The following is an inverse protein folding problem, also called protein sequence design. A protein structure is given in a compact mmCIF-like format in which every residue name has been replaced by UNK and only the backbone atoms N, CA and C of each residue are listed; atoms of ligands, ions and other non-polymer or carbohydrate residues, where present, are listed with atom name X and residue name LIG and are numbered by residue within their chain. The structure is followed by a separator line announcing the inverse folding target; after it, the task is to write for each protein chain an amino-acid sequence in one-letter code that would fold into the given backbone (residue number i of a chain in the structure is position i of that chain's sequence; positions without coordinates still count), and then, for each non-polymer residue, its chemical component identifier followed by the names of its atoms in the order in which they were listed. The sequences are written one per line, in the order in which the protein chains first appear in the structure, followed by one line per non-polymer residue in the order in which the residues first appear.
data_IF_939450596939
#
_entry.id   IF_939450596939
#
_cell.length_a   1.000
_cell.length_b   1.000
_cell.length_c   1.000
_cell.angle_alpha   90.00
_cell.angle_beta   90.00
_cell.angle_gamma   90.00
#
_symmetry.space_group_name_H-M   'P 1'
#
loop_
_entity.id
_entity.type
_entity.pdbx_description
1 polymer ?
#
# COMPACT_ATOMS: atom_id res chain seq x y z
N UNK A 1 -21.48 9.07 14.28
CA UNK A 1 -20.68 7.03 13.81
C UNK A 1 -20.37 7.45 12.35
N UNK A 2 -20.11 7.01 12.08
CA UNK A 2 -19.76 6.42 10.42
C UNK A 2 -20.93 5.64 10.38
N UNK A 3 -21.99 5.87 8.70
CA UNK A 3 -22.49 4.47 8.69
C UNK A 3 -21.50 3.42 8.34
N UNK A 4 -22.23 2.25 8.95
CA UNK A 4 -21.20 0.80 7.99
C UNK A 4 -21.55 0.76 7.07
N UNK A 5 -20.40 0.12 6.63
CA UNK A 5 -20.09 -0.03 5.22
C UNK A 5 -21.38 -1.27 4.29
N UNK A 6 -21.87 -0.83 3.35
CA UNK A 6 -22.73 -2.06 2.87
C UNK A 6 -21.93 -2.45 2.22
N UNK A 7 -22.47 -4.25 1.50
CA UNK A 7 -21.73 -5.18 1.03
C UNK A 7 -21.04 -4.72 -0.34
N UNK A 8 -21.70 -3.88 -1.12
CA UNK A 8 -21.09 -3.24 -2.15
C UNK A 8 -20.66 -2.22 -2.35
N UNK A 9 -20.01 -1.60 -0.96
CA UNK A 9 -19.12 -0.61 -0.64
C UNK A 9 -17.67 -1.62 -0.46
N UNK A 10 -17.95 -2.27 0.29
CA UNK A 10 -16.88 -3.32 0.88
C UNK A 10 -16.12 -3.86 -0.34
N UNK A 11 -17.16 -4.37 -1.41
CA UNK A 11 -16.23 -5.18 -2.51
C UNK A 11 -15.70 -4.02 -3.42
N UNK A 12 -16.27 -3.05 -3.15
CA UNK A 12 -15.59 -1.55 -4.54
C UNK A 12 -14.63 -1.41 -4.16
N UNK A 13 -14.44 -0.58 -2.40
CA UNK A 13 -13.51 -1.03 -1.70
C UNK A 13 -12.71 -1.89 -1.84
N UNK A 14 -12.38 -2.94 -1.48
CA UNK A 14 -11.46 -3.80 -1.96
C UNK A 14 -10.99 -4.19 -2.95
N UNK A 15 -12.12 -4.20 -4.31
CA UNK A 15 -11.56 -4.01 -5.48
C UNK A 15 -10.69 -3.08 -6.10
N UNK A 16 -11.02 -1.65 -5.38
CA UNK A 16 -9.62 -0.83 -5.59
C UNK A 16 -8.68 -0.48 -4.80
N UNK A 17 -8.66 -1.17 -3.79
CA UNK A 17 -7.52 -1.50 -2.61
C UNK A 17 -6.59 -2.37 -3.35
N UNK A 18 -7.20 -3.50 -3.92
CA UNK A 18 -6.73 -4.55 -4.51
C UNK A 18 -5.75 -4.23 -6.30
N UNK A 19 -6.56 -3.12 -6.61
CA UNK A 19 -6.18 -2.60 -8.19
C UNK A 19 -4.84 -1.78 -7.81
N UNK A 20 -4.94 -0.89 -6.69
CA UNK A 20 -3.51 -0.14 -5.96
C UNK A 20 -2.47 -0.69 -5.70
N UNK A 21 -2.63 -2.37 -4.94
CA UNK A 21 -1.73 -3.16 -4.79
C UNK A 21 -0.79 -3.96 -6.39
N UNK A 22 -1.99 -3.76 -7.06
CA UNK A 22 -1.72 -4.96 -8.09
C UNK A 22 -0.58 -3.49 -9.43
N UNK A 23 -0.45 -2.74 -9.44
CA UNK A 23 -0.05 -1.37 -9.80
C UNK A 23 1.25 -0.91 -9.18
N UNK A 24 1.26 -1.58 -7.89
CA UNK A 24 2.52 -1.07 -7.54
C UNK A 24 3.69 -1.50 -8.35
N UNK A 25 4.94 -0.62 -7.76
CA UNK A 25 6.47 -1.31 -9.03
C UNK A 25 6.54 -2.08 -8.51
N UNK A 26 6.83 -3.13 -7.05
CA UNK A 26 7.05 -4.27 -6.89
C UNK A 26 6.62 -5.79 -7.49
N UNK A 27 5.09 -5.28 -7.83
CA UNK A 27 4.35 -6.18 -8.57
C UNK A 27 4.37 -5.85 -10.14
N UNK A 28 4.68 -4.75 -10.44
CA UNK A 28 4.34 -4.51 -12.05
C UNK A 28 5.86 -4.77 -12.75
N UNK A 29 7.19 -4.37 -11.98
CA UNK A 29 8.57 -4.22 -12.61
C UNK A 29 9.56 -5.11 -12.01
N UNK A 30 8.73 -5.93 -10.71
CA UNK A 30 10.03 -6.92 -10.16
C UNK A 30 9.51 -8.19 -9.92
N UNK A 31 8.05 -8.61 -10.74
CA UNK A 31 7.20 -9.60 -10.80
C UNK A 31 7.87 -11.19 -10.41
N UNK A 32 9.28 -11.05 -11.05
CA UNK A 32 10.31 -12.24 -11.19
C UNK A 32 10.54 -12.30 -9.49
N UNK A 33 11.08 -11.28 -9.00
CA UNK A 33 11.43 -11.06 -7.69
C UNK A 33 10.60 -11.66 -6.31
N UNK A 34 9.43 -11.15 -6.52
CA UNK A 34 8.24 -11.42 -5.78
C UNK A 34 7.80 -12.60 -6.05
N UNK A 35 8.29 -13.18 -7.04
CA UNK A 35 7.49 -14.26 -7.32
C UNK A 35 8.46 -15.52 -6.85
N UNK A 36 9.82 -15.31 -6.73
CA UNK A 36 10.61 -16.27 -5.99
C UNK A 36 10.99 -16.41 -4.46
N UNK A 37 10.23 -14.93 -3.77
CA UNK A 37 10.27 -14.34 -2.54
C UNK A 37 8.76 -15.42 -1.93
N UNK A 38 8.02 -15.00 -2.74
CA UNK A 38 6.68 -16.29 -2.85
C UNK A 38 7.03 -17.79 -2.72
N UNK A 39 7.77 -17.93 -3.37
CA UNK A 39 7.83 -19.53 -3.31
C UNK A 39 9.12 -19.71 -2.09
N UNK A 40 9.50 -19.21 -1.70
CA UNK A 40 10.37 -19.16 -0.94
C UNK A 40 11.89 -19.37 -1.07
N UNK A 41 12.11 -19.26 -1.95
CA UNK A 41 13.16 -19.88 -3.09
C UNK A 41 14.91 -19.25 -2.40
N UNK A 42 15.79 -20.27 -1.75
CA UNK A 42 16.78 -19.48 -1.35
C UNK A 42 17.96 -20.39 -2.03
N UNK A 43 19.16 -19.73 -2.33
CA UNK A 43 20.31 -20.44 -2.58
C UNK A 43 21.17 -21.35 -1.61
N UNK A 44 21.62 -22.12 -1.25
CA UNK A 44 22.57 -22.61 -0.18
C UNK A 44 24.01 -23.09 -1.39
N UNK A 45 25.03 -22.61 -1.44
CA UNK A 45 26.43 -22.99 -1.93
C UNK A 45 27.11 -23.85 -0.66
N UNK A 46 27.27 -24.91 -1.09
CA UNK A 46 27.80 -25.68 -0.28
C UNK A 46 30.06 -25.82 -1.09
N UNK A 47 30.87 -25.82 -0.29
CA UNK A 47 32.09 -25.72 -0.61
C UNK A 47 32.77 -26.56 0.61
N UNK A 48 33.41 -27.64 -0.21
CA UNK A 48 33.94 -28.77 0.39
C UNK A 48 35.53 -28.23 -0.27
N UNK A 49 36.77 -28.71 0.67
CA UNK A 49 37.72 -28.29 0.78
C UNK A 49 38.57 -30.05 0.32
N UNK A 50 38.59 -30.64 -1.02
CA UNK A 50 39.08 -31.91 -1.26
C UNK A 50 39.82 -32.21 -0.43
N UNK A 51 40.85 -31.63 0.05
CA UNK A 51 42.05 -31.92 0.31
C UNK A 51 41.90 -32.14 2.25
N UNK A 52 41.08 -30.99 2.84
CA UNK A 52 41.29 -31.41 4.51
C UNK A 52 40.00 -31.99 4.68
N UNK A 53 38.78 -31.71 3.90
CA UNK A 53 37.05 -32.73 3.83
C UNK A 53 36.13 -31.35 4.64
N UNK A 54 36.99 -30.49 5.12
CA UNK A 54 36.54 -29.69 5.83
C UNK A 54 35.33 -28.70 4.67
N UNK A 55 34.52 -28.16 5.35
CA UNK A 55 32.90 -28.30 4.48
C UNK A 55 32.39 -26.73 5.19
N UNK A 56 31.81 -25.90 4.02
CA UNK A 56 31.44 -24.56 4.43
C UNK A 56 30.05 -24.16 3.80
N UNK A 57 29.21 -23.66 4.32
CA UNK A 57 27.83 -23.00 3.60
C UNK A 57 27.52 -21.73 3.37
N UNK A 58 27.11 -21.20 2.69
CA UNK A 58 26.30 -19.68 1.98
C UNK A 58 25.23 -19.82 1.67
N UNK A 59 24.52 -18.99 2.53
CA UNK A 59 23.03 -18.89 2.06
C UNK A 59 23.04 -17.56 1.18
N UNK A 60 22.42 -17.38 0.13
CA UNK A 60 22.30 -16.39 -0.69
C UNK A 60 20.98 -15.85 -1.27
N UNK A 61 20.11 -14.80 -0.87
CA UNK A 61 18.94 -14.72 -1.10
C UNK A 61 19.00 -13.02 -1.54
N UNK A 62 17.46 -12.59 -2.36
CA UNK A 62 17.54 -11.48 -2.78
C UNK A 62 16.62 -10.71 -2.57
N UNK A 63 16.29 -9.63 -1.79
CA UNK A 63 15.01 -9.02 -1.69
C UNK A 63 15.15 -7.40 -2.29
N UNK A 64 13.37 -7.00 -2.29
CA UNK A 64 13.52 -5.90 -2.67
C UNK A 64 14.02 -4.40 -2.05
N UNK A 65 14.25 -3.40 -2.15
CA UNK A 65 14.45 -2.31 -1.40
C UNK A 65 13.16 -2.20 -0.28
N UNK A 66 13.90 -1.68 0.99
CA UNK A 66 13.04 -1.83 2.21
C UNK A 66 11.39 -0.88 1.89
N UNK A 67 11.86 0.49 1.63
CA UNK A 67 11.18 1.15 1.38
C UNK A 67 10.03 0.80 0.57
N UNK A 68 10.03 0.07 -0.67
CA UNK A 68 9.40 -0.16 -1.53
C UNK A 68 8.48 -1.18 -1.04
N UNK A 69 9.32 -2.21 -0.35
CA UNK A 69 8.13 -3.25 0.39
C UNK A 69 7.36 -2.59 1.39
N UNK A 70 7.78 -1.51 2.27
CA UNK A 70 7.08 -0.91 3.25
C UNK A 70 5.72 -0.31 2.67
N UNK A 71 6.11 0.21 1.26
CA UNK A 71 4.46 0.92 0.44
C UNK A 71 4.28 -0.07 0.16
N UNK A 72 4.28 -1.72 0.06
CA UNK A 72 3.65 -2.43 -0.70
C UNK A 72 2.62 -2.95 0.42
N UNK A 73 3.61 -3.42 1.77
CA UNK A 73 2.66 -3.66 3.00
C UNK A 73 1.71 -2.65 3.40
N UNK A 74 2.01 -1.23 3.48
CA UNK A 74 0.47 -0.43 3.56
C UNK A 74 -0.49 -0.70 2.58
N UNK A 75 -0.16 -0.92 1.51
CA UNK A 75 -1.31 -1.23 0.46
C UNK A 75 -1.51 -2.52 0.69
N UNK A 76 -1.27 -3.64 1.11
CA UNK A 76 -1.88 -5.34 1.55
C UNK A 76 -2.67 -4.62 2.97
N UNK A 77 -2.18 -4.13 3.78
CA UNK A 77 -3.17 -4.01 5.48
C UNK A 77 -4.26 -4.09 5.31
N UNK A 78 -4.63 -2.82 4.68
CA UNK A 78 -6.04 -3.05 4.71
C UNK A 78 -7.08 -4.22 4.46
N UNK A 79 -6.60 -4.75 3.82
CA UNK A 79 -7.15 -6.24 3.14
C UNK A 79 -6.80 -7.41 4.48
N UNK A 80 -6.50 -7.21 5.31
CA UNK A 80 -5.56 -8.47 6.26
C UNK A 80 -5.87 -8.10 7.65
N UNK A 81 -6.35 -6.90 8.08
CA UNK A 81 -6.61 -6.06 9.32
C UNK A 81 -8.20 -6.64 9.81
N UNK A 82 -8.50 -7.29 10.41
CA UNK A 82 -9.60 -7.74 10.89
C UNK A 82 -10.85 -6.05 11.20
N UNK A 83 -9.86 -5.38 11.91
CA UNK A 83 -10.59 -4.42 12.23
C UNK A 83 -11.00 -3.66 11.10
N UNK A 84 -10.57 -3.30 9.77
CA UNK A 84 -10.38 -2.83 8.63
C UNK A 84 -12.34 -3.14 7.81
N UNK A 85 -12.61 -1.79 6.69
CA UNK A 85 -13.74 -2.03 6.69
C UNK A 85 -13.70 -3.26 5.38
N UNK A 86 -12.53 -3.02 4.45
CA UNK A 86 -12.47 -4.15 3.33
C UNK A 86 -11.63 -5.59 3.66
N UNK A 87 -11.60 -5.72 5.01
CA UNK A 87 -10.84 -6.93 5.47
C UNK A 87 -11.25 -8.30 4.72
N UNK A 88 -10.47 -8.87 4.02
CA UNK A 88 -10.66 -9.98 3.31
C UNK A 88 -12.35 -10.92 3.98
N UNK A 89 -12.23 -11.56 4.75
CA UNK A 89 -13.40 -12.28 5.27
C UNK A 89 -14.44 -11.48 5.13
N UNK A 90 -14.86 -10.35 5.42
CA UNK A 90 -16.08 -9.09 5.18
C UNK A 90 -16.29 -9.27 3.49
N UNK A 91 -15.30 -9.21 2.64
CA UNK A 91 -15.59 -9.02 1.70
C UNK A 91 -16.03 -9.69 0.96
N UNK A 92 -15.47 -11.30 1.58
CA UNK A 92 -16.29 -12.32 0.64
C UNK A 92 -17.40 -13.09 1.31
N UNK A 93 -17.48 -12.36 2.76
CA UNK A 93 -19.12 -12.27 3.17
C UNK A 93 -20.12 -11.60 2.42
N UNK A 94 -19.44 -10.13 2.25
CA UNK A 94 -20.08 -9.17 1.07
C UNK A 94 -20.22 -9.75 -0.01
N UNK A 95 -19.70 -10.72 -0.90
CA UNK A 95 -19.54 -11.41 -2.04
C UNK A 95 -20.79 -12.39 -1.93
N UNK A 96 -21.48 -13.19 -0.90
CA UNK A 96 -22.21 -13.91 -0.43
C UNK A 96 -23.57 -13.40 -0.46
N UNK A 97 -23.82 -11.86 -0.05
CA UNK A 97 -24.66 -11.35 0.01
C UNK A 97 -25.19 -10.45 -1.39
N UNK A 98 -24.43 -10.09 -1.89
CA UNK A 98 -24.59 -9.37 -3.73
C UNK A 98 -25.16 -10.65 -4.19
N UNK A 99 -23.84 -11.88 -4.17
CA UNK A 99 -24.26 -12.65 -5.46
C UNK A 99 -24.96 -14.07 -5.19
N UNK A 100 -25.54 -13.95 -3.72
CA UNK A 100 -25.93 -15.30 -2.85
C UNK A 100 -25.43 -16.63 -3.15
N UNK A 101 -25.13 -17.13 -2.13
CA UNK A 101 -24.49 -18.63 -1.27
C UNK A 101 -24.49 -19.93 -2.47
N UNK A 102 -25.95 -19.88 -3.13
CA UNK A 102 -25.96 -20.91 -3.68
C UNK A 102 -25.07 -20.78 -5.17
N UNK A 103 -25.36 -19.42 -5.90
CA UNK A 103 -24.96 -19.15 -6.96
C UNK A 103 -23.46 -19.15 -6.70
N UNK A 104 -22.81 -18.31 -5.94
CA UNK A 104 -21.34 -18.38 -5.64
C UNK A 104 -20.68 -19.43 -5.15
N UNK A 105 -21.41 -20.85 -4.70
CA UNK A 105 -20.67 -21.73 -3.89
C UNK A 105 -21.00 -22.94 -5.72
N UNK A 106 -21.50 -22.62 -7.29
CA UNK A 106 -21.37 -23.08 -8.02
C UNK A 106 -19.95 -22.62 -8.90
N UNK A 107 -19.56 -21.39 -8.40
CA UNK A 107 -18.61 -20.59 -9.06
C UNK A 107 -17.26 -20.74 -8.53
N UNK A 108 -17.32 -20.54 -6.94
CA UNK A 108 -15.89 -20.84 -6.33
C UNK A 108 -16.26 -21.47 -5.10
N UNK A 109 -15.24 -22.41 -4.96
CA UNK A 109 -15.37 -22.87 -2.62
C UNK A 109 -14.94 -21.67 -2.19
N UNK A 110 -15.67 -20.98 -1.59
CA UNK A 110 -15.70 -20.31 -0.33
C UNK A 110 -14.86 -20.69 0.60
N UNK A 111 -15.08 -21.60 0.99
CA UNK A 111 -14.87 -22.10 2.09
C UNK A 111 -12.73 -22.79 2.09
N UNK A 112 -12.11 -22.87 0.68
CA UNK A 112 -11.37 -22.91 0.19
C UNK A 112 -10.66 -21.31 -0.22
N UNK A 113 -11.28 -20.47 -0.11
CA UNK A 113 -10.92 -18.57 -0.03
C UNK A 113 -10.65 -18.58 1.04
N UNK A 114 -11.36 -18.92 1.89
CA UNK A 114 -11.41 -18.15 3.51
C UNK A 114 -10.29 -18.94 4.28
N UNK A 115 -10.27 -20.59 4.25
CA UNK A 115 -8.68 -20.99 3.74
C UNK A 115 -7.84 -20.27 3.65
N UNK A 116 -7.61 -20.48 1.96
CA UNK A 116 -6.57 -19.73 1.31
C UNK A 116 -5.91 -18.20 1.91
N UNK A 117 -6.63 -17.13 2.45
CA UNK A 117 -6.20 -16.70 2.74
C UNK A 117 -5.48 -16.20 4.68
N UNK A 118 -6.68 -16.99 5.47
CA UNK A 118 -6.09 -17.65 6.82
C UNK A 118 -5.26 -17.82 6.47
N UNK A 119 -4.47 -18.85 5.70
CA UNK A 119 -2.95 -19.95 5.88
C UNK A 119 -2.06 -18.75 5.81
N UNK A 120 -2.54 -17.49 5.10
CA UNK A 120 -1.16 -16.11 4.41
C UNK A 120 -0.51 -15.57 5.83
N UNK A 121 -2.18 -15.46 6.36
CA UNK A 121 -2.22 -13.88 7.33
C UNK A 121 -1.63 -14.63 8.79
N UNK A 122 -2.54 -15.47 8.80
CA UNK A 122 -2.53 -16.10 10.83
C UNK A 122 -1.05 -16.50 11.14
N UNK A 123 -0.42 -15.10 12.44
CA UNK A 123 1.06 -15.58 12.90
C UNK A 123 0.59 -16.40 13.33
N UNK A 124 0.16 -17.16 13.97
CA UNK A 124 -0.04 -18.19 15.17
C UNK A 124 0.08 -19.38 14.64
N UNK A 125 0.08 -19.70 13.24
CA UNK A 125 0.21 -20.66 12.53
C UNK A 125 1.87 -21.21 12.29
N UNK A 126 2.34 -22.52 12.29
CA UNK A 126 3.76 -22.59 12.25
C UNK A 126 4.45 -22.19 11.25
N UNK A 127 5.51 -22.45 11.21
CA UNK A 127 6.93 -21.87 10.20
C UNK A 127 6.24 -22.27 8.78
N UNK A 128 6.01 -21.14 8.01
CA UNK A 128 5.48 -21.61 6.56
C UNK A 128 6.82 -21.73 5.68
N UNK A 129 8.25 -20.54 6.31
CA UNK A 129 9.56 -21.27 5.38
C UNK A 129 10.46 -21.72 6.60
N UNK A 130 10.26 -21.08 7.30
CA UNK A 130 11.62 -21.44 8.26
C UNK A 130 11.19 -20.81 9.68
N UNK A 131 11.90 -21.71 10.56
CA UNK A 131 12.02 -20.58 12.18
C UNK A 131 13.81 -20.21 12.72
N UNK A 132 13.69 -19.76 13.02
CA UNK A 132 14.93 -18.66 14.18
C UNK A 132 15.49 -19.39 15.60
N UNK A 133 16.02 -20.11 15.72
CA UNK A 133 16.44 -20.51 16.99
C UNK A 133 17.33 -19.01 17.55
N UNK A 134 17.03 -18.65 18.56
CA UNK A 134 17.97 -17.72 19.29
C UNK A 134 18.54 -18.78 20.84
N UNK A 135 18.97 -17.42 21.68
CA UNK A 135 19.13 -18.19 23.22
C UNK A 135 17.78 -18.10 24.01
N UNK A 136 17.40 -17.10 23.88
CA UNK A 136 15.71 -16.55 24.49
C UNK A 136 14.57 -17.75 23.47
N UNK A 137 14.68 -18.58 23.08
CA UNK A 137 14.12 -19.40 21.89
C UNK A 137 13.89 -19.06 20.55
N UNK A 138 12.88 -20.17 20.39
CA UNK A 138 12.64 -20.30 18.37
C UNK A 138 10.91 -19.65 18.18
N UNK A 139 11.48 -19.17 17.20
CA UNK A 139 10.43 -17.88 16.20
C UNK A 139 10.43 -18.35 15.07
N UNK A 140 8.93 -18.17 14.52
CA UNK A 140 8.77 -18.59 12.91
C UNK A 140 8.59 -17.02 12.56
N UNK A 141 8.88 -17.54 10.95
CA UNK A 141 9.07 -16.62 9.63
C UNK A 141 7.91 -15.64 9.74
N UNK A 142 6.34 -16.38 10.15
CA UNK A 142 5.52 -15.73 10.41
C UNK A 142 4.92 -14.82 11.52
N UNK A 143 5.56 -15.10 12.23
CA UNK A 143 5.95 -14.52 14.08
C UNK A 143 6.83 -12.92 13.57
N UNK A 144 8.03 -13.37 13.08
CA UNK A 144 8.91 -12.25 12.63
C UNK A 144 8.37 -11.42 11.22
N UNK A 145 7.70 -11.53 10.84
CA UNK A 145 7.20 -10.67 9.17
C UNK A 145 6.17 -9.49 10.30
N UNK A 146 5.83 -10.42 11.64
CA UNK A 146 4.61 -9.06 11.73
C UNK A 146 4.96 -8.29 12.85
N UNK A 147 6.18 -9.07 13.73
CA UNK A 147 7.30 -8.53 14.21
C UNK A 147 8.00 -6.68 13.30
N UNK A 148 7.97 -7.38 12.30
CA UNK A 148 8.57 -6.03 11.08
C UNK A 148 7.81 -5.19 11.06
N UNK A 149 6.49 -5.98 10.41
CA UNK A 149 4.93 -4.91 10.09
C UNK A 149 4.19 -4.08 11.24
N UNK A 150 4.31 -4.79 12.82
CA UNK A 150 3.28 -3.98 13.37
C UNK A 150 4.54 -3.37 14.35
N UNK A 151 5.84 -3.83 14.37
CA UNK A 151 7.09 -3.26 15.53
C UNK A 151 7.53 -2.46 14.69
N UNK A 152 8.36 -2.54 13.79
CA UNK A 152 9.05 -1.77 13.64
C UNK A 152 8.53 -0.95 12.05
N UNK A 153 7.79 -0.95 11.27
CA UNK A 153 7.30 0.38 10.57
C UNK A 153 5.95 0.87 10.92
N UNK A 154 4.91 0.13 11.73
CA UNK A 154 3.54 1.09 12.05
C UNK A 154 3.36 1.43 13.74
N UNK A 155 4.58 0.95 14.21
CA UNK A 155 3.76 0.86 15.99
C UNK A 155 5.29 1.79 16.73
N UNK A 156 6.75 1.40 15.85
CA UNK A 156 7.34 1.87 16.43
C UNK A 156 7.79 1.29 17.88
N UNK A 157 7.57 0.42 18.51
CA UNK A 157 7.37 -0.53 19.88
C UNK A 157 8.33 -1.50 19.70
N UNK A 158 9.67 -1.28 20.46
CA UNK A 158 10.43 -2.68 20.67
C UNK A 158 9.54 -3.85 20.69
N UNK A 159 9.79 -5.20 20.47
CA UNK A 159 9.77 -6.42 20.25
C UNK A 159 9.15 -6.92 22.01
N UNK A 160 8.22 -7.17 22.51
CA UNK A 160 8.16 -7.34 23.68
C UNK A 160 8.56 -9.37 24.43
N UNK A 161 8.84 -9.51 23.15
CA UNK A 161 8.92 -11.05 23.27
C UNK A 161 10.64 -10.98 23.34
N UNK A 162 11.61 -11.94 23.99
CA UNK A 162 13.13 -11.82 23.81
C UNK A 162 13.61 -12.39 22.82
N UNK A 163 13.56 -13.26 22.47
CA UNK A 163 13.56 -14.26 21.12
C UNK A 163 13.27 -13.44 20.20
N UNK A 164 12.38 -12.08 19.58
CA UNK A 164 12.65 -11.24 18.93
C UNK A 164 13.63 -10.41 18.86
N UNK A 165 13.83 -9.65 20.07
CA UNK A 165 14.66 -8.87 20.92
C UNK A 165 16.07 -9.30 20.42
N UNK A 166 16.42 -10.29 20.67
CA UNK A 166 17.54 -11.14 19.97
C UNK A 166 18.21 -11.15 18.57
N UNK A 167 17.36 -10.89 17.43
CA UNK A 167 17.85 -10.36 16.26
C UNK A 167 17.40 -8.89 15.86
N UNK A 168 18.03 -8.68 14.83
CA UNK A 168 17.98 -7.06 14.18
C UNK A 168 16.77 -7.22 13.53
N UNK A 169 17.06 -6.08 12.90
CA UNK A 169 15.52 -5.38 11.60
C UNK A 169 15.97 -6.38 10.67
N UNK A 170 17.17 -6.44 9.79
CA UNK A 170 17.33 -7.43 8.76
C UNK A 170 16.78 -8.84 8.69
N UNK A 171 16.24 -9.54 10.11
CA UNK A 171 16.23 -11.02 10.44
C UNK A 171 14.43 -10.64 10.19
N UNK A 172 13.95 -9.64 10.77
CA UNK A 172 12.62 -9.28 10.64
C UNK A 172 12.57 -8.83 9.06
N UNK A 173 12.52 -8.21 8.54
CA UNK A 173 12.61 -7.85 6.81
C UNK A 173 12.80 -8.88 6.57
N UNK A 174 13.96 -9.38 6.68
CA UNK A 174 13.87 -10.51 5.44
C UNK A 174 12.56 -12.38 5.65
N UNK A 175 12.06 -12.45 6.56
CA UNK A 175 11.14 -12.72 6.94
C UNK A 175 9.67 -12.21 6.26
N UNK A 176 9.53 -10.71 6.48
CA UNK A 176 8.38 -10.14 5.91
C UNK A 176 8.66 -10.03 4.50
N UNK A 177 9.23 -9.74 3.61
CA UNK A 177 9.32 -9.83 1.99
C UNK A 177 8.60 -11.03 1.73
N UNK A 178 9.16 -12.17 2.09
CA UNK A 178 7.87 -13.33 1.40
C UNK A 178 6.57 -13.97 1.94
N UNK A 179 6.27 -13.30 3.36
CA UNK A 179 5.10 -13.16 3.87
C UNK A 179 4.62 -11.91 3.07
N UNK A 180 4.86 -10.78 2.73
CA UNK A 180 4.11 -9.60 1.82
C UNK A 180 3.96 -10.69 0.23
N UNK A 181 4.69 -10.79 -0.17
CA UNK A 181 4.89 -10.80 -1.51
C UNK A 181 3.53 -12.52 -1.58
N UNK A 182 3.46 -13.58 -0.31
CA UNK A 182 2.32 -14.31 -0.28
C UNK A 182 0.84 -13.85 -0.30
N UNK A 183 0.98 -12.53 0.66
CA UNK A 183 -0.13 -11.92 0.57
C UNK A 183 -0.55 -11.22 -0.64
N UNK A 184 0.57 -10.32 -1.44
CA UNK A 184 0.02 -10.24 -3.04
C UNK A 184 -0.46 -11.36 -3.75
N UNK A 185 0.11 -12.55 -3.35
CA UNK A 185 -0.43 -13.76 -4.52
C UNK A 185 -2.02 -13.58 -4.37
N UNK A 186 -2.14 -13.73 -3.04
CA UNK A 186 -3.59 -13.78 -2.89
C UNK A 186 -4.65 -12.48 -3.02
N UNK A 187 -3.88 -11.58 -2.56
CA UNK A 187 -4.87 -10.33 -3.18
C UNK A 187 -4.82 -10.27 -4.95
N UNK A 188 -3.69 -10.96 -5.92
CA UNK A 188 -3.89 -10.85 -7.41
C UNK A 188 -4.92 -12.15 -7.50
N UNK A 189 -4.85 -13.07 -6.99
CA UNK A 189 -5.98 -14.21 -7.52
C UNK A 189 -7.66 -13.85 -6.87
N UNK A 190 -7.64 -13.17 -6.21
CA UNK A 190 -8.79 -12.26 -5.16
C UNK A 190 -9.92 -11.91 -6.25
N UNK A 191 -8.73 -10.50 -6.64
CA UNK A 191 -8.72 -9.83 -8.59
C UNK A 191 -9.56 -10.62 -9.52
N UNK A 192 -8.55 -11.67 -9.90
CA UNK A 192 -8.65 -12.37 -10.90
C UNK A 192 -10.59 -12.78 -10.86
N UNK A 193 -10.25 -13.36 -9.33
CA UNK A 193 -12.25 -14.31 -9.12
C UNK A 193 -12.93 -13.25 -9.15
N UNK A 194 -12.67 -12.29 -8.36
CA UNK A 194 -13.67 -10.77 -8.31
C UNK A 194 -13.99 -10.58 -10.14
N UNK A 195 -12.98 -10.50 -11.04
CA UNK A 195 -13.42 -9.80 -12.43
C UNK A 195 -13.86 -11.25 -13.12
N UNK A 196 -13.98 -12.53 -12.75
CA UNK A 196 -14.31 -13.27 -13.72
C UNK A 196 -16.10 -13.53 -13.18
N UNK A 197 -16.19 -13.39 -11.63
CA UNK A 197 -17.82 -13.14 -11.69
C UNK A 197 -18.47 -11.82 -12.18
N UNK A 198 -17.37 -10.74 -12.27
CA UNK A 198 -18.37 -9.30 -12.90
C UNK A 198 -18.10 -9.75 -14.53
N UNK A 199 -17.44 -10.11 -15.17
CA UNK A 199 -17.39 -10.71 -16.33
C UNK A 199 -18.50 -11.85 -17.00
N UNK A 200 -19.06 -12.30 -16.15
CA UNK A 200 -20.19 -13.52 -16.15
C UNK A 200 -21.28 -13.06 -15.77
N UNK A 201 -21.31 -11.54 -14.92
CA UNK A 201 -22.78 -10.75 -14.95
C UNK A 201 -23.17 -11.38 -13.73
N UNK A 202 -22.47 -12.01 -12.71
CA UNK A 202 -22.92 -12.56 -11.55
C UNK A 202 -22.49 -11.30 -10.17
N UNK A 203 -21.95 -10.85 -10.38
CA UNK A 203 -21.37 -9.65 -9.65
C UNK A 203 -21.43 -7.71 -10.46
N UNK A 204 -22.05 -7.11 -9.96
CA UNK A 204 -22.27 -5.70 -10.59
C UNK A 204 -21.40 -4.44 -9.48
N UNK A 205 -20.75 -3.98 -10.26
CA UNK A 205 -19.35 -2.62 -10.06
C UNK A 205 -19.55 -1.69 -10.09
N UNK A 206 -19.50 -0.15 -10.05
CA UNK A 206 -19.92 0.70 -10.37
C UNK A 206 -17.96 0.57 -11.87
N UNK A 207 -18.47 1.23 -12.67
CA UNK A 207 -17.84 1.41 -13.97
C UNK A 207 -16.39 1.92 -13.56
N UNK A 208 -16.64 3.27 -12.87
CA UNK A 208 -15.19 3.95 -12.07
C UNK A 208 -14.43 3.11 -11.09
N UNK A 209 -15.07 2.13 -10.42
CA UNK A 209 -14.11 1.46 -9.99
C UNK A 209 -13.45 0.06 -10.66
N UNK A 210 -13.70 -0.13 -11.94
CA UNK A 210 -12.92 -0.62 -12.69
C UNK A 210 -11.61 0.00 -13.68
N UNK A 211 -12.41 1.25 -14.27
CA UNK A 211 -11.94 1.97 -14.94
C UNK A 211 -11.30 3.17 -14.54
N UNK A 212 -11.60 3.61 -13.36
CA UNK A 212 -10.50 5.09 -12.56
C UNK A 212 -9.15 4.59 -12.37
N UNK A 213 -8.33 5.83 -12.76
CA UNK A 213 -6.40 5.43 -11.94
C UNK A 213 -6.39 5.22 -10.42
N UNK A 214 -6.12 4.36 -10.40
CA UNK A 214 -5.87 4.16 -9.09
C UNK A 214 -4.03 4.48 -8.04
N UNK A 215 -3.48 5.16 -9.48
CA UNK A 215 -2.18 5.19 -9.13
C UNK A 215 -1.75 6.93 -9.64
N UNK A 216 -1.20 7.61 -9.20
CA UNK A 216 -0.92 9.35 -9.45
C UNK A 216 0.22 8.69 -10.44
N UNK A 217 -0.19 9.27 -11.82
CA UNK A 217 1.02 9.32 -12.66
C UNK A 217 1.35 10.24 -13.31
N UNK A 218 0.83 11.61 -13.17
CA UNK A 218 1.40 12.88 -13.57
C UNK A 218 1.67 13.32 -11.96
N UNK A 219 2.99 13.62 -12.23
CA UNK A 219 4.28 14.07 -10.57
C UNK A 219 4.41 16.26 -11.00
N UNK A 220 4.09 16.30 -12.42
CA UNK A 220 3.92 17.51 -12.89
C UNK A 220 2.74 18.30 -13.23
N UNK A 221 2.57 19.06 -12.64
CA UNK A 221 1.67 19.97 -13.16
C UNK A 221 1.77 21.16 -14.22
N UNK A 222 1.14 21.45 -15.12
CA UNK A 222 1.29 22.57 -15.79
C UNK A 222 0.00 22.94 -16.67
N UNK A 223 -0.91 23.96 -15.69
CA UNK A 223 -2.13 24.88 -15.80
C UNK A 223 -1.94 25.94 -15.74
N UNK A 224 -2.79 26.79 -16.96
CA UNK A 224 -2.46 28.59 -16.54
C UNK A 224 -3.64 28.96 -15.02
N UNK A 225 -2.88 29.57 -14.47
CA UNK A 225 -3.47 29.56 -13.36
C UNK A 225 -3.51 31.37 -13.44
N UNK A 226 -4.43 31.97 -12.85
CA UNK A 226 -4.78 33.47 -12.48
C UNK A 226 -4.44 33.98 -11.20
N UNK A 227 -3.18 34.52 -10.89
CA UNK A 227 -2.80 34.93 -9.86
C UNK A 227 -2.75 36.66 -9.44
N UNK A 228 -3.28 36.54 -8.53
CA UNK A 228 -3.59 38.10 -8.24
C UNK A 228 -3.01 38.57 -6.44
N UNK A 229 -2.43 39.91 -6.29
CA UNK A 229 -1.98 40.13 -5.36
C UNK A 229 -3.22 41.46 -4.85
N UNK A 230 -3.51 42.02 -3.32
CA UNK A 230 -3.56 42.80 -2.61
C UNK A 230 -2.85 43.11 -1.63
N UNK A 231 -3.30 44.54 -0.78
CA UNK A 231 -2.54 45.02 -0.38
C UNK A 231 -2.96 44.40 1.14
N UNK A 232 -1.68 44.43 2.28
CA UNK A 232 -1.99 43.59 3.62
C UNK A 232 -3.06 44.64 4.22
N UNK A 233 -4.03 43.28 4.51
CA UNK A 233 -5.48 43.00 5.49
C UNK A 233 -6.20 43.57 4.63
N UNK A 234 -6.18 43.75 3.29
CA UNK A 234 -7.34 42.97 2.46
C UNK A 234 -8.25 41.82 2.81
N UNK A 235 -9.22 41.50 2.94
CA UNK A 235 -10.12 40.37 3.07
C UNK A 235 -9.81 39.48 1.83
N UNK A 236 -9.50 38.25 1.91
CA UNK A 236 -9.81 37.55 0.67
C UNK A 236 -11.13 37.02 0.68
N UNK A 237 -11.82 36.78 -0.86
CA UNK A 237 -12.64 37.00 -1.02
C UNK A 237 -13.56 35.60 -0.70
N UNK A 238 -14.60 34.83 -0.03
CA UNK A 238 -14.79 33.95 0.42
C UNK A 238 -15.36 33.18 -0.74
N UNK A 239 -16.21 33.45 -2.07
CA UNK A 239 -15.71 32.86 -3.23
C UNK A 239 -15.94 33.44 -4.18
N UNK A 240 -14.84 32.60 -5.17
CA UNK A 240 -14.39 33.42 -6.50
C UNK A 240 -15.29 32.04 -7.20
N UNK A 241 -15.81 31.30 -7.43
CA UNK A 241 -16.50 30.17 -8.01
C UNK A 241 -17.29 30.51 -8.98
N UNK A 242 -18.18 31.35 -8.35
CA UNK A 242 -19.64 31.71 -9.14
C UNK A 242 -19.50 33.12 -9.96
N UNK A 243 -18.25 34.16 -10.20
CA UNK A 243 -18.10 35.13 -10.72
C UNK A 243 -16.49 35.44 -11.40
N UNK A 244 -15.76 34.39 -11.25
CA UNK A 244 -14.49 34.69 -11.66
C UNK A 244 -13.70 35.25 -11.11
N UNK A 245 -12.57 35.09 -11.77
CA UNK A 245 -11.20 36.02 -11.00
C UNK A 245 -11.49 37.49 -11.92
N UNK A 246 -12.15 38.01 -12.81
CA UNK A 246 -12.39 39.07 -13.82
C UNK A 246 -13.37 40.04 -13.04
N UNK A 247 -14.30 39.17 -11.97
CA UNK A 247 -15.26 40.19 -11.20
C UNK A 247 -14.30 40.48 -9.88
N UNK A 248 -13.26 40.13 -9.95
CA UNK A 248 -12.27 41.30 -8.37
C UNK A 248 -12.24 42.27 -9.18
N UNK A 249 -12.13 43.80 -8.29
CA UNK A 249 -12.33 44.83 -8.75
C UNK A 249 -10.09 45.11 -8.82
N UNK A 250 -9.84 45.46 -10.28
CA UNK A 250 -8.98 45.88 -10.35
C UNK A 250 -7.86 46.74 -9.70
N UNK A 251 -8.42 47.44 -8.91
CA UNK A 251 -7.77 48.73 -8.36
C UNK A 251 -7.44 47.89 -7.08
N UNK A 252 -8.61 46.93 -6.72
CA UNK A 252 -7.96 46.23 -5.19
C UNK A 252 -6.89 45.04 -5.35
N UNK A 253 -7.31 44.15 -6.55
CA UNK A 253 -6.81 43.06 -7.41
C UNK A 253 -5.88 42.98 -8.15
N UNK A 254 -4.51 43.04 -7.98
CA UNK A 254 -3.68 43.33 -9.38
C UNK A 254 -3.00 41.97 -9.72
N UNK A 255 -2.50 41.91 -10.97
CA UNK A 255 -1.39 41.10 -11.33
C UNK A 255 -0.06 41.02 -10.37
N UNK A 256 0.80 40.17 -10.00
CA UNK A 256 1.79 39.84 -9.77
C UNK A 256 2.78 40.91 -10.44
N UNK A 257 2.67 41.18 -11.58
CA UNK A 257 3.81 41.97 -12.58
C UNK A 257 3.22 43.33 -12.18
N UNK A 258 1.98 43.75 -12.10
CA UNK A 258 1.50 44.96 -12.03
C UNK A 258 2.14 45.65 -10.47
N UNK A 259 1.83 44.67 -9.23
CA UNK A 259 2.02 44.69 -8.16
C UNK A 259 3.84 45.15 -7.67
N UNK A 260 4.75 44.32 -8.81
CA UNK A 260 5.92 44.66 -9.10
C UNK A 260 6.60 45.29 -9.52
N UNK A 261 5.95 45.73 -10.53
CA UNK A 261 6.06 47.28 -11.17
C UNK A 261 5.94 48.09 -10.22
N UNK A 262 5.33 48.13 -9.60
CA UNK A 262 4.41 49.54 -8.51
C UNK A 262 5.29 49.45 -7.39
N UNK A 263 6.01 48.71 -6.89
CA UNK A 263 7.03 48.56 -5.31
C UNK A 263 8.34 48.47 -6.45
N UNK A 264 9.01 48.71 -7.38
CA UNK A 264 9.93 49.01 -7.85
C UNK A 264 10.00 50.21 -8.50
N UNK A 265 8.69 51.05 -9.17
CA UNK A 265 9.24 52.53 -9.04
C UNK A 265 8.78 53.41 -7.69
N UNK A 266 8.14 52.51 -6.29
CA UNK A 266 8.36 53.42 -5.33
C UNK A 266 9.93 53.36 -4.81
N UNK A 267 10.42 52.08 -5.19
CA UNK A 267 11.87 51.91 -4.13
C UNK A 267 12.98 52.82 -5.15
N UNK A 268 12.60 53.03 -6.57
CA UNK A 268 13.34 54.13 -6.90
C UNK A 268 13.56 55.61 -6.67
N UNK A 269 12.10 55.96 -6.18
CA UNK A 269 11.80 57.36 -5.67
C UNK A 269 12.53 57.54 -4.59
N UNK A 270 12.90 56.58 -3.68
CA UNK A 270 13.03 56.54 -2.11
C UNK A 270 14.53 55.82 -1.97
N UNK A 271 15.63 56.88 -2.29
CA UNK A 271 17.17 56.67 -2.16
C UNK A 271 17.13 55.60 -0.39
N UNK A 272 17.67 54.93 -0.02
CA UNK A 272 17.82 54.80 1.31
C UNK A 272 18.41 56.12 2.29
N UNK A 273 18.14 56.07 3.42
CA UNK A 273 18.49 57.36 4.24
C UNK A 273 19.19 56.85 5.04
N UNK A 274 20.50 57.24 4.96
CA UNK A 274 21.40 57.36 5.95
C UNK A 274 21.65 57.84 7.09
#
# INVERSE_FOLDING_TARGET
MAPQPTPQTIIEGFILRTRRVMAHSLIREQAALMHKLHKGEITIVVTVNTKTGEESHRRTAEYPPEEALESLASRVRPLILSSEPIYYEKALDALVELVGAEVLNNEIDLTWWKTYWHHAIDGNLDAQAYWVATPSGTVTDRKLMYAWLYGDVIHAKSPRAGVIRDLDIDQRYYAAAPGIARICDRVIYTNIMLTGLIEKGLLTVAPEVRNDPVVVTRTTVDEAVTVLVSDIGVPIPDDLTTVGPDALDPEVWRTLHQDTIAQREQNSVDPPTV
#
